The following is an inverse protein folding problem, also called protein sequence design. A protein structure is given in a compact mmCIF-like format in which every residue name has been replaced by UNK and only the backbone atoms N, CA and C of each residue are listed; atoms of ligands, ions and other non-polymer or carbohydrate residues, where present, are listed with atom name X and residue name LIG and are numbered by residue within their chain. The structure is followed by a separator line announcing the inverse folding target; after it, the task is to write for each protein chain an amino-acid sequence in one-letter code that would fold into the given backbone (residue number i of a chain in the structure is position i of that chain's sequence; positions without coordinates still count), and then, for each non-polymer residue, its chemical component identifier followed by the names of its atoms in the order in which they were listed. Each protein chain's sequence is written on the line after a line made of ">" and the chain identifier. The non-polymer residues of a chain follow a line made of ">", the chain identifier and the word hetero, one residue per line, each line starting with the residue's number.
data_IF_084454718621
#
_entry.id   IF_084454718621
#
_cell.length_a   1.000
_cell.length_b   1.000
_cell.length_c   1.000
_cell.angle_alpha   90.00
_cell.angle_beta   90.00
_cell.angle_gamma   90.00
#
_symmetry.space_group_name_H-M   'P 1'
#
loop_
_entity.id
_entity.type
_entity.pdbx_description
1 polymer ?
#
# COMPACT_ATOMS: atom_id res chain seq x y z
N UNK A 1 -1.95 -14.40 8.63
CA UNK A 1 -1.12 -13.50 8.08
C UNK A 1 -0.67 -12.85 8.69
N UNK A 2 0.35 -12.52 7.91
CA UNK A 2 1.90 -11.94 8.79
C UNK A 2 1.94 -10.71 7.82
N UNK A 3 1.55 -9.83 8.53
CA UNK A 3 1.83 -8.13 8.39
C UNK A 3 2.52 -7.43 9.32
N UNK A 4 3.65 -6.68 9.09
CA UNK A 4 4.11 -6.05 9.83
C UNK A 4 3.53 -4.64 10.27
N UNK A 5 4.17 -4.10 11.37
CA UNK A 5 3.54 -2.52 12.20
C UNK A 5 2.88 -2.10 10.86
N UNK A 6 4.01 -1.67 10.14
CA UNK A 6 3.96 -0.22 9.09
C UNK A 6 3.13 -0.89 8.08
N UNK A 7 2.75 -2.48 7.84
CA UNK A 7 1.28 -2.87 7.18
C UNK A 7 0.44 -2.45 7.52
N UNK A 8 0.31 -2.71 8.61
CA UNK A 8 -1.23 -2.70 9.86
C UNK A 8 -1.67 -1.15 9.67
N UNK A 9 -0.68 -0.44 9.70
CA UNK A 9 -0.88 1.00 10.24
C UNK A 9 -1.56 1.48 8.98
N UNK A 10 -0.98 1.33 7.48
CA UNK A 10 -1.30 1.53 6.46
C UNK A 10 -2.64 1.33 5.82
N UNK A 11 -2.76 0.30 6.24
CA UNK A 11 -4.09 -0.73 5.93
C UNK A 11 -4.93 -0.12 7.02
N UNK A 12 -4.79 0.09 8.02
CA UNK A 12 -5.91 1.07 8.88
C UNK A 12 -6.57 2.29 8.35
N UNK A 13 -5.05 2.86 7.62
CA UNK A 13 -5.83 4.57 6.85
C UNK A 13 -6.62 3.57 5.71
N UNK A 14 -6.08 2.78 5.22
CA UNK A 14 -7.36 2.73 3.95
C UNK A 14 -8.15 2.38 4.54
N UNK A 15 -8.35 1.50 5.72
CA UNK A 15 -9.72 1.24 5.98
C UNK A 15 -10.97 2.06 6.64
N UNK A 16 -9.68 2.94 7.41
CA UNK A 16 -10.61 4.43 7.68
C UNK A 16 -11.14 5.50 6.56
N UNK A 17 -10.75 4.99 5.54
CA UNK A 17 -11.44 6.02 4.30
C UNK A 17 -10.53 7.20 3.82
N UNK A 18 -9.26 6.35 3.61
CA UNK A 18 -7.97 7.41 3.16
C UNK A 18 -8.60 7.68 1.70
N UNK A 19 -8.47 9.39 1.64
CA UNK A 19 -8.77 9.89 -0.12
C UNK A 19 -7.56 9.69 -1.26
N UNK A 20 -8.33 9.66 -2.01
CA UNK A 20 -7.29 9.81 -3.13
C UNK A 20 -6.23 8.12 -3.41
N UNK A 21 -5.46 7.67 -4.31
CA UNK A 21 -4.83 6.87 -4.75
C UNK A 21 -3.44 7.15 -3.67
N UNK A 22 -3.41 5.46 -3.22
CA UNK A 22 -2.18 5.08 -2.82
C UNK A 22 -0.79 4.82 -3.50
N UNK A 23 0.28 5.62 -3.36
CA UNK A 23 1.63 4.99 -4.33
C UNK A 23 2.72 4.88 -3.06
N UNK A 24 3.64 4.29 -3.34
CA UNK A 24 4.74 4.19 -2.77
C UNK A 24 5.18 5.11 -1.89
N UNK A 25 5.26 6.71 -2.64
CA UNK A 25 5.99 7.27 -1.86
C UNK A 25 4.74 7.75 -0.57
N UNK A 26 3.27 7.85 -0.70
CA UNK A 26 2.19 8.43 0.20
C UNK A 26 3.04 7.36 1.45
N UNK A 27 2.79 5.86 0.98
CA UNK A 27 3.05 4.78 1.78
C UNK A 27 4.27 5.20 2.79
N UNK A 28 5.54 5.50 2.12
CA UNK A 28 6.76 5.51 3.12
C UNK A 28 6.36 6.83 3.94
N UNK A 29 5.65 8.09 3.17
CA UNK A 29 5.51 8.91 4.40
C UNK A 29 4.73 8.49 5.70
N UNK A 30 3.15 7.73 5.07
CA UNK A 30 2.11 7.21 6.32
C UNK A 30 3.01 6.15 7.26
N UNK A 31 4.43 5.55 6.49
CA UNK A 31 4.63 4.67 7.43
C UNK A 31 5.87 5.09 7.98
N UNK A 32 6.31 6.32 7.35
CA UNK A 32 7.52 6.91 7.75
C UNK A 32 8.85 6.41 7.74
N UNK A 33 8.90 5.43 6.64
CA UNK A 33 10.24 4.36 6.27
C UNK A 33 10.89 4.95 4.87
N UNK A 34 11.74 4.33 4.13
CA UNK A 34 12.37 4.60 3.08
C UNK A 34 11.25 4.37 1.74
N UNK A 35 12.01 4.67 0.59
CA UNK A 35 10.83 4.31 -0.61
C UNK A 35 11.32 2.35 -1.14
N UNK A 36 12.21 2.07 -0.77
CA UNK A 36 12.67 0.81 -1.06
C UNK A 36 11.95 -0.06 0.20
N UNK A 37 11.45 0.25 1.53
CA UNK A 37 11.06 -0.20 2.51
C UNK A 37 9.75 -0.22 2.34
N UNK A 38 9.09 1.10 1.66
CA UNK A 38 7.88 1.04 1.02
C UNK A 38 7.33 -0.21 -0.09
N UNK A 39 8.35 -0.28 -0.58
CA UNK A 39 7.57 -1.12 -1.67
C UNK A 39 7.95 -2.47 -1.32
N UNK A 40 9.06 -3.51 -0.67
CA UNK A 40 8.55 -4.33 0.46
C UNK A 40 7.59 -4.59 0.59
N UNK A 41 7.24 -3.53 1.83
CA UNK A 41 5.91 -3.69 2.13
C UNK A 41 4.69 -4.17 1.45
N UNK A 42 4.46 -3.18 0.33
CA UNK A 42 3.47 -3.08 -0.78
C UNK A 42 3.70 -5.01 -1.50
N UNK A 43 4.55 -4.98 -2.07
CA UNK A 43 4.89 -6.23 -2.24
C UNK A 43 4.36 -7.45 -1.36
N UNK A 44 4.37 -7.26 -0.15
CA UNK A 44 4.10 -8.16 0.50
C UNK A 44 2.72 -8.68 0.35
N UNK A 45 2.45 -7.38 0.81
CA UNK A 45 0.89 -7.28 0.76
C UNK A 45 -0.20 -7.76 -0.96
N UNK A 46 0.86 -7.03 -1.49
CA UNK A 46 -0.01 -7.79 -3.08
C UNK A 46 0.40 -9.19 -2.98
N UNK A 47 1.46 -10.02 -2.71
CA UNK A 47 1.70 -11.67 -2.24
C UNK A 47 0.62 -11.96 -1.89
N UNK A 48 0.08 -11.59 -0.48
CA UNK A 48 -0.80 -12.25 0.40
C UNK A 48 -2.28 -11.67 0.20
N UNK A 49 -2.79 -11.15 -0.90
CA UNK A 49 -3.60 -10.64 -1.39
C UNK A 49 -4.59 -9.88 -0.95
N UNK A 50 -3.84 -9.11 -0.03
CA UNK A 50 -4.80 -7.97 0.78
C UNK A 50 -4.85 -6.46 -0.29
N UNK A 51 -3.78 -6.41 -1.10
CA UNK A 51 -3.59 -5.25 -1.70
C UNK A 51 -3.47 -5.53 -3.69
N UNK A 52 -3.70 -4.39 -4.43
CA UNK A 52 -3.71 -4.76 -5.86
C UNK A 52 -2.86 -3.83 -6.13
N UNK A 53 -2.25 -3.59 -7.61
CA UNK A 53 -2.05 -2.79 -8.26
C UNK A 53 -3.47 -2.37 -9.36
N UNK A 54 -3.39 -1.50 -9.78
CA UNK A 54 -3.82 -0.49 -10.10
C UNK A 54 -3.52 -0.27 -11.18
N UNK A 55 -4.21 -0.84 -12.62
CA UNK A 55 -3.99 -0.64 -13.47
C UNK A 55 -4.56 1.11 -14.35
N UNK A 56 -3.71 1.70 -14.50
CA UNK A 56 -4.36 3.10 -15.25
C UNK A 56 -2.94 3.59 -16.01
N UNK A 57 -3.35 3.88 -16.97
CA UNK A 57 -2.21 4.33 -17.87
C UNK A 57 -1.61 5.27 -17.64
N UNK A 58 -0.37 5.48 -16.82
CA UNK A 58 0.21 6.82 -16.59
C UNK A 58 1.46 6.15 -15.59
N UNK A 59 2.12 7.32 -15.42
CA UNK A 59 3.62 7.28 -15.11
C UNK A 59 3.01 7.06 -13.31
N UNK A 60 2.25 7.15 -13.01
CA UNK A 60 2.38 6.78 -11.49
C UNK A 60 1.64 5.35 -11.01
N UNK A 61 2.40 4.73 -10.81
CA UNK A 61 1.66 3.30 -10.13
C UNK A 61 0.81 3.43 -8.63
N UNK A 62 -0.21 3.26 -8.51
CA UNK A 62 -0.99 3.41 -7.72
C UNK A 62 -1.87 2.17 -7.43
N UNK A 63 -2.18 1.74 -5.75
CA UNK A 63 -2.32 0.20 -5.21
C UNK A 63 -3.66 0.46 -4.61
N UNK A 64 -4.49 -0.21 -4.06
CA UNK A 64 -5.85 0.02 -3.14
C UNK A 64 -6.09 -1.86 -2.62
N UNK A 65 -6.89 -1.40 -1.86
CA UNK A 65 -7.21 -3.13 -1.19
C UNK A 65 -7.97 -3.68 -2.34
N UNK A 66 -7.69 -5.34 -2.10
CA UNK A 66 -8.12 -6.45 -2.77
C UNK A 66 -9.34 -6.40 -1.71
N UNK A 67 -10.16 -6.27 -2.32
CA UNK A 67 -11.49 -6.81 -1.83
C UNK A 67 -12.10 -8.24 -2.48
N UNK A 68 -11.60 -8.96 -2.99
CA UNK A 68 -11.61 -9.92 -3.92
C UNK A 68 -11.94 -10.67 -4.52
#
# INVERSE_FOLDING_TARGET
>A
MAVNGRQRLVLNRLLDGFTGKLTTKKWALLAKCSHDTALRDIQGLIDQGLLKKDEGGGRSTSYSLDQG
#
